data_IF_424113262411
#
_entry.id   IF_424113262411
#
_cell.length_a   1.000
_cell.length_b   1.000
_cell.length_c   1.000
_cell.angle_alpha   90.00
_cell.angle_beta   90.00
_cell.angle_gamma   90.00
#
_symmetry.space_group_name_H-M   'P 1'
#
loop_
_entity.id
_entity.type
_entity.pdbx_description
1 polymer ?
#
# COMPACT_ATOMS: atom_id res chain seq x y z
N UNK A 1 13.34 -9.97 -11.69
CA UNK A 1 15.09 -9.44 -12.77
C UNK A 1 15.94 -9.15 -11.62
N UNK A 2 16.97 -9.44 -11.87
CA UNK A 2 18.12 -8.66 -11.08
C UNK A 2 18.73 -7.05 -11.68
N UNK A 3 18.33 -6.97 -13.31
CA UNK A 3 18.80 -6.03 -13.99
C UNK A 3 17.87 -4.72 -13.41
N UNK A 4 16.76 -5.40 -13.47
CA UNK A 4 15.10 -4.22 -13.01
C UNK A 4 15.45 -3.92 -11.52
N UNK A 5 16.06 -4.61 -10.68
CA UNK A 5 16.51 -4.01 -8.93
C UNK A 5 17.87 -3.22 -9.17
N UNK A 6 18.43 -3.46 -10.24
CA UNK A 6 19.65 -3.03 -9.84
C UNK A 6 19.50 -1.53 -10.61
N UNK A 7 18.19 -1.73 -11.10
CA UNK A 7 18.18 -0.39 -12.12
C UNK A 7 17.76 0.67 -11.25
N UNK A 8 16.93 0.00 -9.98
CA UNK A 8 16.02 0.51 -9.00
C UNK A 8 16.61 1.43 -8.33
N UNK A 9 17.49 0.44 -7.69
CA UNK A 9 18.63 0.73 -6.57
C UNK A 9 19.67 1.81 -7.17
N UNK A 10 19.94 2.10 -8.19
CA UNK A 10 20.78 3.68 -8.50
C UNK A 10 19.87 4.41 -8.89
N UNK A 11 18.39 4.52 -9.14
CA UNK A 11 17.63 5.41 -9.18
C UNK A 11 17.35 6.35 -7.38
N UNK A 12 17.42 5.30 -6.22
CA UNK A 12 17.24 5.55 -5.47
C UNK A 12 18.42 6.07 -4.63
N UNK A 13 19.88 6.02 -5.54
CA UNK A 13 21.10 6.04 -5.13
C UNK A 13 21.25 8.21 -6.05
N UNK A 14 20.05 8.55 -6.77
CA UNK A 14 20.57 9.25 -7.33
C UNK A 14 21.56 8.88 -8.92
N UNK A 15 21.55 7.92 -8.97
CA UNK A 15 22.93 7.50 -10.03
C UNK A 15 21.75 7.29 -11.50
N UNK A 16 20.98 8.30 -11.95
CA UNK A 16 19.95 8.07 -12.77
C UNK A 16 20.57 7.84 -14.16
N UNK A 17 21.89 8.29 -14.51
CA UNK A 17 22.23 7.45 -15.99
C UNK A 17 22.49 6.25 -15.98
N UNK A 18 23.16 5.55 -15.12
CA UNK A 18 23.70 4.45 -14.64
C UNK A 18 22.59 3.61 -15.13
N UNK A 19 21.30 3.73 -14.20
CA UNK A 19 20.16 3.12 -14.21
C UNK A 19 19.43 3.03 -15.50
N UNK A 20 19.35 4.39 -16.61
CA UNK A 20 18.83 4.45 -17.80
C UNK A 20 19.40 3.36 -18.29
N UNK A 21 20.96 3.49 -18.56
CA UNK A 21 21.44 2.06 -19.41
C UNK A 21 21.11 0.79 -19.18
N UNK A 22 20.99 0.27 -17.62
CA UNK A 22 20.67 -0.52 -17.50
C UNK A 22 19.01 -0.85 -18.00
N UNK A 23 18.14 -0.04 -17.91
CA UNK A 23 16.73 0.02 -18.29
C UNK A 23 16.65 -0.42 -19.79
N UNK A 24 17.59 0.48 -20.55
CA UNK A 24 17.48 0.28 -22.23
C UNK A 24 18.05 -1.17 -22.33
N UNK A 25 19.18 -1.43 -22.16
CA UNK A 25 19.73 -3.05 -22.29
C UNK A 25 18.54 -3.85 -21.90
N UNK A 26 17.25 -3.81 -20.78
CA UNK A 26 16.58 -5.17 -20.39
C UNK A 26 15.59 -4.49 -20.92
N UNK A 27 15.33 -3.69 -22.45
CA UNK A 27 14.02 -3.47 -22.94
C UNK A 27 13.02 -2.36 -22.71
N UNK A 28 13.31 -1.45 -21.29
CA UNK A 28 12.20 -0.75 -21.10
C UNK A 28 12.06 0.07 -21.68
N UNK A 29 11.15 0.75 -22.20
CA UNK A 29 10.65 1.84 -22.66
C UNK A 29 10.23 3.05 -21.93
N UNK A 30 9.58 2.54 -20.67
CA UNK A 30 9.12 3.62 -19.62
C UNK A 30 9.53 3.22 -18.61
N UNK A 31 8.92 4.61 -17.66
CA UNK A 31 9.74 4.35 -16.35
C UNK A 31 8.87 5.70 -15.52
N UNK A 32 8.76 4.98 -14.12
CA UNK A 32 8.34 6.07 -13.20
C UNK A 32 9.24 7.32 -13.06
N UNK A 33 8.31 8.53 -12.57
CA UNK A 33 9.39 10.07 -12.63
C UNK A 33 10.68 10.14 -12.29
N UNK A 34 11.39 10.84 -12.29
CA UNK A 34 12.48 10.55 -11.10
C UNK A 34 11.78 10.74 -9.74
N UNK A 35 11.01 11.52 -9.42
CA UNK A 35 10.70 12.27 -7.65
C UNK A 35 10.09 10.80 -7.47
N UNK A 36 9.69 9.88 -7.51
CA UNK A 36 8.98 8.54 -7.34
C UNK A 36 10.40 7.53 -7.40
N UNK A 37 11.18 7.40 -7.85
CA UNK A 37 11.82 6.50 -7.56
C UNK A 37 13.34 7.08 -6.79
N UNK A 38 12.84 8.29 -6.29
CA UNK A 38 14.27 8.69 -5.55
C UNK A 38 13.57 9.09 -4.38
N UNK A 39 13.38 7.69 -3.27
CA UNK A 39 13.70 7.91 -2.38
C UNK A 39 13.94 8.36 -1.34
N UNK A 40 13.81 9.24 -0.60
CA UNK A 40 14.46 9.80 0.91
C UNK A 40 14.62 8.95 1.31
N UNK A 41 16.43 8.51 1.47
CA UNK A 41 16.97 7.32 2.29
C UNK A 41 17.47 7.61 3.54
N UNK A 42 16.86 9.04 3.85
CA UNK A 42 16.66 9.95 5.61
C UNK A 42 15.43 10.41 5.35
N UNK A 43 14.09 10.51 5.71
CA UNK A 43 12.88 10.58 5.93
C UNK A 43 13.43 11.59 6.68
N UNK A 44 13.39 12.99 5.75
CA UNK A 44 13.17 14.24 6.18
C UNK A 44 11.76 14.46 6.43
N UNK A 45 11.28 14.50 7.97
CA UNK A 45 10.25 14.90 8.24
C UNK A 45 10.70 16.35 7.82
N UNK A 46 10.33 17.23 7.41
CA UNK A 46 9.95 18.21 6.76
C UNK A 46 8.86 18.95 8.43
N UNK A 47 9.55 19.34 9.19
CA UNK A 47 9.10 20.29 9.93
C UNK A 47 8.00 21.44 9.07
N UNK A 48 6.95 21.19 8.83
CA UNK A 48 6.23 22.19 8.58
C UNK A 48 5.04 21.84 7.03
N UNK A 49 3.70 21.05 7.14
CA UNK A 49 2.41 22.01 6.78
C UNK A 49 1.95 21.57 7.85
N UNK A 50 1.40 21.79 8.77
CA UNK A 50 0.91 22.04 9.90
C UNK A 50 -0.54 21.85 9.70
N UNK A 51 -0.82 22.07 8.47
CA UNK A 51 -2.59 21.68 7.30
C UNK A 51 -1.90 19.92 6.98
N UNK A 52 -1.91 19.34 7.82
CA UNK A 52 -1.53 17.73 7.53
C UNK A 52 -3.02 17.32 6.91
N UNK A 53 -3.06 16.92 5.54
CA UNK A 53 -4.42 16.55 4.80
C UNK A 53 -4.69 15.30 5.39
N UNK A 54 -4.17 14.70 6.70
CA UNK A 54 -4.32 13.72 7.31
C UNK A 54 -4.75 14.05 8.80
N UNK A 55 -5.85 12.99 8.86
CA UNK A 55 -6.26 12.63 10.53
C UNK A 55 -5.56 11.11 10.65
N UNK A 56 -5.43 11.36 12.07
CA UNK A 56 -4.59 10.35 12.82
C UNK A 56 -5.66 9.63 14.25
N UNK A 57 -6.19 8.39 14.26
CA UNK A 57 -6.67 8.06 15.17
C UNK A 57 -5.85 7.07 15.89
N UNK A 58 -5.53 7.03 16.97
CA UNK A 58 -4.86 5.82 17.89
C UNK A 58 -5.59 5.57 18.38
N UNK A 59 -5.21 4.20 18.46
CA UNK A 59 -6.13 3.05 18.72
C UNK A 59 -7.17 2.70 17.85
N UNK A 60 -7.04 3.18 16.88
CA UNK A 60 -8.37 3.00 15.78
C UNK A 60 -8.99 1.80 15.48
N UNK A 61 -8.53 0.30 15.91
CA UNK A 61 -8.88 -0.84 16.18
C UNK A 61 -8.57 -1.73 17.50
N UNK A 62 -9.95 -2.09 17.38
CA UNK A 62 -9.35 -2.94 18.76
C UNK A 62 -8.38 -3.91 18.83
N UNK A 63 -7.80 -3.98 19.93
CA UNK A 63 -7.13 -4.87 20.16
C UNK A 63 -6.99 -6.43 19.82
N UNK A 64 -7.97 -6.84 20.10
CA UNK A 64 -8.37 -8.03 19.16
C UNK A 64 -8.00 -8.75 17.36
N UNK A 65 -9.05 -7.29 17.33
CA UNK A 65 -9.13 -7.00 15.46
C UNK A 65 -7.53 -6.93 14.75
N UNK A 66 -6.73 -6.08 15.64
CA UNK A 66 -5.44 -6.22 15.51
C UNK A 66 -4.42 -7.01 15.15
N UNK A 67 -4.30 -7.64 16.54
CA UNK A 67 -4.02 -9.11 16.33
C UNK A 67 -4.54 -10.17 15.18
N UNK A 68 -5.96 -10.32 15.38
CA UNK A 68 -5.85 -11.02 13.83
C UNK A 68 -5.65 -10.53 12.17
N UNK A 69 -5.47 -9.50 12.20
CA UNK A 69 -4.97 -8.74 10.93
C UNK A 69 -3.32 -9.21 11.47
N UNK A 70 -2.65 -8.99 12.24
CA UNK A 70 -1.07 -9.55 12.40
C UNK A 70 -0.96 -11.61 12.02
N UNK A 71 -2.02 -12.01 12.17
CA UNK A 71 -2.15 -13.53 12.05
C UNK A 71 -2.03 -13.54 10.33
N UNK A 72 -3.57 -12.72 10.51
CA UNK A 72 -3.72 -13.33 8.46
C UNK A 72 -2.70 -12.56 7.36
N UNK A 73 -2.04 -11.61 8.20
CA UNK A 73 -1.23 -11.15 7.20
C UNK A 73 0.05 -11.03 7.46
N UNK A 74 0.67 -12.22 8.17
CA UNK A 74 2.27 -12.89 8.84
C UNK A 74 2.70 -13.14 7.56
N UNK A 75 4.58 -13.05 7.91
CA UNK A 75 4.79 -13.25 6.59
C UNK A 75 4.85 -15.01 6.44
N UNK A 76 4.22 -15.96 5.76
CA UNK A 76 4.05 -16.99 5.33
C UNK A 76 2.42 -17.51 5.89
N UNK A 77 1.50 -16.60 5.98
CA UNK A 77 0.35 -16.86 5.74
C UNK A 77 -0.21 -17.07 4.29
N UNK A 78 -1.49 -17.98 4.05
CA UNK A 78 -1.77 -18.55 2.76
C UNK A 78 -2.56 -17.11 1.99
N UNK A 79 -2.30 -16.09 2.44
CA UNK A 79 -3.01 -15.11 1.83
C UNK A 79 -2.11 -14.28 1.17
N UNK A 80 -0.70 -14.57 1.19
CA UNK A 80 -0.15 -14.23 0.51
C UNK A 80 0.39 -14.80 -1.04
N UNK A 81 0.00 -16.32 -0.66
CA UNK A 81 0.44 -17.39 -1.66
C UNK A 81 -1.29 -17.54 -2.64
N UNK A 82 -2.54 -17.64 -1.82
CA UNK A 82 -3.68 -17.04 -2.86
C UNK A 82 -3.70 -16.08 -3.68
N UNK A 83 -2.87 -14.76 -3.04
CA UNK A 83 -3.09 -13.53 -3.94
C UNK A 83 -1.81 -13.70 -5.07
N UNK A 84 -0.82 -14.47 -4.73
CA UNK A 84 0.42 -15.14 -6.03
C UNK A 84 1.24 -13.32 -5.18
N UNK A 85 1.20 -13.08 -4.57
CA UNK A 85 1.94 -12.04 -3.92
C UNK A 85 3.47 -13.17 -3.04
N UNK A 86 4.40 -12.87 -3.79
CA UNK A 86 5.69 -13.28 -4.11
C UNK A 86 6.77 -12.53 -3.17
N UNK A 87 7.02 -12.62 -2.05
CA UNK A 87 8.04 -11.41 -1.33
C UNK A 87 9.11 -11.15 -2.11
N UNK A 88 9.91 -12.11 -3.52
CA UNK A 88 10.70 -11.88 -3.74
C UNK A 88 10.56 -11.38 -5.87
N UNK A 89 9.41 -11.69 -5.89
CA UNK A 89 9.06 -11.33 -7.56
C UNK A 89 7.96 -10.61 -7.12
N UNK A 90 8.02 -9.97 -6.25
CA UNK A 90 5.73 -9.21 -5.95
C UNK A 90 4.94 -9.24 -6.41
N UNK A 91 3.92 -9.33 -6.91
CA UNK A 91 3.08 -9.08 -7.62
C UNK A 91 2.90 -9.17 -8.88
N UNK A 92 4.78 -9.27 -9.75
CA UNK A 92 4.83 -9.27 -11.32
C UNK A 92 4.00 -10.50 -12.16
N UNK A 93 3.35 -11.57 -11.41
CA UNK A 93 2.53 -12.23 -12.72
C UNK A 93 1.66 -11.56 -12.57
N UNK A 94 0.28 -11.01 -11.29
CA UNK A 94 -0.95 -10.75 -11.27
C UNK A 94 -1.52 -9.58 -11.26
N UNK A 95 -0.13 -8.28 -11.12
CA UNK A 95 -0.82 -7.17 -10.71
C UNK A 95 -1.09 -6.55 -9.59
N UNK A 96 -0.99 -5.54 -9.11
CA UNK A 96 -2.15 -5.23 -7.72
C UNK A 96 -3.16 -5.30 -8.20
N UNK A 97 -4.37 -5.72 -6.77
CA UNK A 97 -5.70 -5.62 -7.10
C UNK A 97 -6.01 -5.10 -6.07
N UNK A 98 -7.34 -4.39 -5.84
CA UNK A 98 -8.08 -3.90 -5.19
C UNK A 98 -9.32 -4.73 -4.91
N UNK A 99 -10.30 -4.71 -4.14
CA UNK A 99 -11.32 -5.17 -3.46
C UNK A 99 -12.62 -4.04 -3.37
N UNK A 100 -13.36 -3.65 -4.33
CA UNK A 100 -14.83 -2.84 -3.88
C UNK A 100 -15.69 -3.76 -2.77
N UNK A 101 -15.30 -3.44 -1.65
CA UNK A 101 -16.77 -3.66 -0.64
C UNK A 101 -18.03 -3.39 -0.33
N UNK A 102 -19.33 -3.45 -0.50
CA UNK A 102 -20.28 -3.13 -0.56
C UNK A 102 -20.52 -2.71 0.95
N UNK A 103 -20.89 -1.62 1.24
CA UNK A 103 -20.76 -1.45 2.89
C UNK A 103 -22.13 -1.72 3.58
N UNK A 104 -23.21 -1.85 2.75
CA UNK A 104 -24.61 -2.18 3.10
C UNK A 104 -24.97 -3.46 2.92
N UNK A 105 -23.92 -4.30 2.37
CA UNK A 105 -24.46 -5.85 2.69
C UNK A 105 -23.97 -6.07 4.15
N UNK A 106 -24.60 -7.81 3.81
CA UNK A 106 -23.56 -8.62 5.23
C UNK A 106 -22.36 -9.01 5.38
N UNK A 107 -21.46 -8.53 6.42
CA UNK A 107 -19.82 -9.36 6.61
C UNK A 107 -19.99 -10.72 6.05
N UNK A 108 -18.83 -10.74 5.14
CA UNK A 108 -18.27 -12.21 4.52
C UNK A 108 -16.67 -12.59 4.81
N UNK A 109 -16.20 -11.66 5.53
CA UNK A 109 -14.91 -11.56 6.07
C UNK A 109 -14.52 -11.18 7.49
N UNK A 110 -13.71 -11.70 7.61
CA UNK A 110 -13.59 -10.50 9.26
C UNK A 110 -12.71 -9.11 8.81
N UNK A 111 -12.37 -8.87 7.61
CA UNK A 111 -12.06 -7.89 7.04
C UNK A 111 -12.92 -7.22 7.01
N UNK A 112 -14.24 -7.55 6.31
CA UNK A 112 -15.56 -6.54 6.45
C UNK A 112 -15.74 -6.19 7.56
N UNK A 113 -15.69 -6.79 8.31
CA UNK A 113 -16.21 -6.34 9.79
C UNK A 113 -15.05 -5.33 10.33
N UNK A 114 -13.64 -5.56 10.25
CA UNK A 114 -12.73 -4.59 9.87
C UNK A 114 -13.09 -3.13 9.15
N UNK A 115 -13.39 -3.12 8.48
CA UNK A 115 -13.73 -2.10 7.62
C UNK A 115 -14.82 -1.32 8.21
N UNK A 116 -15.88 -2.14 8.24
CA UNK A 116 -17.13 -1.36 8.77
C UNK A 116 -16.80 -0.73 10.10
N UNK A 117 -15.99 -1.51 11.05
CA UNK A 117 -15.20 -0.89 12.25
C UNK A 117 -14.72 0.52 12.29
N UNK A 118 -13.71 0.59 11.56
CA UNK A 118 -13.09 1.75 10.74
C UNK A 118 -14.11 3.15 10.51
N UNK A 119 -15.34 2.42 9.51
CA UNK A 119 -15.78 3.27 8.98
C UNK A 119 -16.89 3.74 9.84
N UNK A 120 -17.35 3.45 11.02
CA UNK A 120 -18.05 3.42 12.11
C UNK A 120 -17.11 4.65 12.83
N UNK A 121 -15.78 4.53 13.30
CA UNK A 121 -14.77 5.44 14.18
C UNK A 121 -14.42 6.13 13.28
N UNK A 122 -14.79 6.67 12.30
CA UNK A 122 -13.96 7.56 11.22
C UNK A 122 -15.53 8.73 11.01
N UNK A 123 -16.80 8.09 10.82
CA UNK A 123 -17.98 8.81 10.17
C UNK A 123 -17.93 10.17 11.49
N UNK A 124 -17.97 10.42 12.48
CA UNK A 124 -17.64 11.30 13.31
C UNK A 124 -17.21 12.39 12.78
N UNK A 125 -16.15 12.23 12.22
CA UNK A 125 -14.66 12.92 11.94
C UNK A 125 -14.84 13.66 10.57
N UNK A 126 -15.58 12.49 9.78
CA UNK A 126 -15.57 12.79 7.85
C UNK A 126 -16.79 12.59 7.34
N UNK A 127 -17.82 13.69 7.55
CA UNK A 127 -18.99 13.68 6.96
C UNK A 127 -19.50 13.37 5.65
N UNK A 128 -18.83 13.30 4.58
CA UNK A 128 -19.06 12.65 3.55
C UNK A 128 -18.62 11.43 3.68
N UNK A 129 -18.51 10.50 4.74
CA UNK A 129 -18.92 9.20 4.53
C UNK A 129 -20.13 8.54 4.95
N UNK A 130 -20.87 9.34 5.48
CA UNK A 130 -22.34 9.06 5.74
C UNK A 130 -22.91 8.60 4.41
N UNK A 131 -22.38 9.22 2.89
CA UNK A 131 -23.04 8.48 1.53
C UNK A 131 -22.40 7.38 1.17
N UNK A 132 -20.99 7.26 1.75
CA UNK A 132 -20.35 6.35 1.11
C UNK A 132 -21.15 4.74 1.02
N UNK A 133 -21.00 4.19 0.15
CA UNK A 133 -21.35 2.53 -0.39
C UNK A 133 -20.62 1.79 -0.84
N UNK A 134 -19.32 1.78 -0.91
CA UNK A 134 -18.41 1.03 -0.96
C UNK A 134 -16.96 1.54 -0.08
N UNK A 135 -16.30 0.55 0.39
CA UNK A 135 -14.91 1.04 0.45
C UNK A 135 -13.81 0.32 -0.07
N UNK A 136 -12.96 0.09 -0.33
CA UNK A 136 -11.65 -0.04 -1.38
C UNK A 136 -10.08 -0.66 -0.30
N UNK A 137 -9.74 -1.50 -0.69
CA UNK A 137 -8.59 -1.96 -0.14
C UNK A 137 -8.21 -3.34 -0.70
#
# INVERSE_FOLDING_TARGET
DALARLALLLYQEGRDEEARVLLQRGGWSHRLASWVLHYPLETVFSQEDKSAPVRVFDNALPEAALWHLREVFASGSSFWQEHEYNESLGSAKVGYFSYALPLVEQAKSTLDLVIRYILKVTKPYIPELEHATHAEW
#
